data_IF_250678767253
#
_entry.id   IF_250678767253
#
_cell.length_a   1.000
_cell.length_b   1.000
_cell.length_c   1.000
_cell.angle_alpha   90.00
_cell.angle_beta   90.00
_cell.angle_gamma   90.00
#
_symmetry.space_group_name_H-M   'P 1'
#
loop_
_entity.id
_entity.type
_entity.pdbx_description
1 polymer ?
#
# COMPACT_ATOMS: atom_id res chain seq x y z
N UNK A 1 76.74 67.28 32.06
CA UNK A 1 76.37 65.90 30.98
C UNK A 1 75.10 65.55 30.90
N UNK A 2 74.30 65.57 29.87
CA UNK A 2 72.81 65.55 29.89
C UNK A 2 72.70 64.10 29.14
N UNK A 3 71.48 63.18 29.82
CA UNK A 3 71.28 61.57 29.22
C UNK A 3 69.97 62.13 28.81
N UNK A 4 69.81 61.94 27.30
CA UNK A 4 68.53 61.85 26.59
C UNK A 4 67.88 60.76 26.97
N UNK A 5 66.55 60.27 27.53
CA UNK A 5 65.98 59.05 27.25
C UNK A 5 65.06 59.22 25.96
N UNK A 6 65.21 58.19 25.29
CA UNK A 6 64.06 58.64 23.99
C UNK A 6 62.85 57.74 24.41
N UNK A 7 61.76 58.06 24.39
CA UNK A 7 60.71 57.50 24.83
C UNK A 7 60.18 56.91 23.12
N UNK A 8 60.16 55.57 23.38
CA UNK A 8 59.05 55.03 21.79
C UNK A 8 58.05 54.52 21.91
N UNK A 9 57.08 54.91 21.47
CA UNK A 9 55.63 54.92 21.85
C UNK A 9 55.31 53.60 21.02
N UNK A 10 55.15 52.36 20.96
CA UNK A 10 54.42 51.66 19.69
C UNK A 10 53.39 51.81 19.77
N UNK A 11 52.65 51.96 18.43
CA UNK A 11 51.03 51.92 18.20
C UNK A 11 51.55 50.18 18.05
N UNK A 12 50.40 50.01 19.02
CA UNK A 12 49.56 48.44 18.62
C UNK A 12 48.10 48.62 18.06
N UNK A 13 48.99 48.19 16.25
CA UNK A 13 47.51 48.23 15.51
C UNK A 13 46.62 46.68 15.03
N UNK A 14 45.42 47.09 16.04
CA UNK A 14 44.71 45.91 16.39
C UNK A 14 43.96 44.96 15.03
N UNK A 15 44.85 44.61 13.80
CA UNK A 15 43.78 44.44 12.97
C UNK A 15 42.71 43.25 13.16
N UNK A 16 41.54 44.08 13.53
CA UNK A 16 40.18 43.39 13.60
C UNK A 16 39.99 42.66 12.09
N UNK A 17 40.67 41.71 11.77
CA UNK A 17 39.77 40.99 10.78
C UNK A 17 38.20 40.37 11.19
N UNK A 18 37.16 40.98 10.77
CA UNK A 18 35.70 41.01 10.27
C UNK A 18 35.42 39.77 9.38
N UNK A 19 35.87 38.61 9.89
CA UNK A 19 34.95 37.50 8.89
C UNK A 19 33.38 38.38 8.43
N UNK A 20 33.24 38.57 7.51
CA UNK A 20 31.61 38.44 6.79
C UNK A 20 31.26 37.16 6.74
N UNK A 21 30.36 36.36 7.79
CA UNK A 21 29.38 35.04 7.56
C UNK A 21 28.92 35.48 6.68
N UNK A 22 29.34 35.00 5.38
CA UNK A 22 28.39 35.00 4.30
C UNK A 22 27.32 34.67 4.60
N UNK A 23 25.95 34.70 4.58
CA UNK A 23 24.51 34.11 4.79
C UNK A 23 24.83 33.34 3.54
N UNK A 24 24.74 31.58 3.72
CA UNK A 24 24.92 31.11 2.72
C UNK A 24 23.07 31.25 2.12
N UNK A 25 23.11 31.78 1.06
CA UNK A 25 21.71 32.02 0.24
C UNK A 25 22.04 30.40 -0.08
N UNK A 26 20.85 29.74 0.92
CA UNK A 26 20.22 28.79 0.56
C UNK A 26 19.79 28.90 -1.88
N UNK A 27 20.18 28.71 -2.28
CA UNK A 27 19.80 28.67 -3.60
C UNK A 27 19.16 27.07 -3.84
N UNK A 28 17.92 27.55 -3.79
CA UNK A 28 16.79 26.36 -4.05
C UNK A 28 16.97 26.79 -5.84
N UNK A 29 17.94 25.97 -6.05
CA UNK A 29 17.32 25.60 -7.37
C UNK A 29 16.79 24.46 -7.69
N UNK A 30 15.89 24.88 -7.93
CA UNK A 30 14.76 24.31 -8.81
C UNK A 30 14.96 23.41 -9.53
N UNK A 31 15.72 22.19 -8.99
CA UNK A 31 16.06 20.91 -9.50
C UNK A 31 15.13 20.03 -10.28
N UNK A 32 13.35 20.41 -10.42
CA UNK A 32 12.45 19.44 -10.39
C UNK A 32 12.92 17.94 -9.43
N UNK A 33 13.37 18.26 -8.34
CA UNK A 33 13.55 16.74 -7.31
C UNK A 33 12.47 17.20 -6.73
N UNK A 34 11.53 15.99 -7.07
CA UNK A 34 10.64 15.89 -5.77
C UNK A 34 10.75 15.63 -4.25
N UNK A 35 10.89 16.23 -3.23
CA UNK A 35 10.99 16.26 -1.86
C UNK A 35 9.82 15.02 -1.55
N UNK A 36 10.14 14.40 -0.53
CA UNK A 36 8.91 13.32 -0.08
C UNK A 36 9.51 12.91 1.18
N UNK A 37 8.66 12.05 2.14
CA UNK A 37 8.99 11.41 3.31
C UNK A 37 8.93 10.10 3.10
N UNK A 38 9.80 9.25 3.38
CA UNK A 38 10.26 8.15 3.35
C UNK A 38 9.52 7.20 4.14
N UNK A 39 8.31 6.34 3.62
CA UNK A 39 7.69 5.64 4.46
C UNK A 39 8.46 4.28 4.92
N UNK A 40 7.66 3.22 4.36
CA UNK A 40 8.21 1.42 5.34
C UNK A 40 7.28 1.05 6.47
N UNK A 41 6.12 2.22 6.68
CA UNK A 41 5.45 1.98 7.56
C UNK A 41 4.05 0.85 7.07
N UNK A 42 4.14 -0.55 7.77
CA UNK A 42 3.23 -1.45 7.31
C UNK A 42 1.29 -0.97 7.56
N UNK A 43 0.90 -0.94 6.27
CA UNK A 43 -0.21 -0.22 6.13
C UNK A 43 -1.47 -1.50 5.60
N UNK A 44 -2.86 -1.61 6.25
CA UNK A 44 -3.94 -1.88 5.72
C UNK A 44 -4.54 -1.68 4.85
N UNK A 45 -4.78 -2.36 3.91
CA UNK A 45 -5.67 -1.78 2.38
C UNK A 45 -6.66 -2.50 2.46
N UNK A 46 -8.23 -1.43 2.63
CA UNK A 46 -9.42 -1.93 2.28
C UNK A 46 -10.16 -1.43 0.82
N UNK A 47 -9.81 -2.02 0.13
CA UNK A 47 -10.61 -1.77 -1.56
C UNK A 47 -11.49 -2.25 -1.96
N UNK A 48 -12.74 -1.21 -2.68
CA UNK A 48 -13.83 -1.76 -2.95
C UNK A 48 -13.67 -1.30 -4.16
N UNK A 49 -14.27 -2.51 -4.40
CA UNK A 49 -14.71 -3.38 -6.07
C UNK A 49 -15.36 -2.48 -6.61
N UNK A 50 -15.81 -2.63 -5.98
CA UNK A 50 -17.12 -1.73 -7.37
C UNK A 50 -18.26 -2.84 -7.66
N UNK A 51 -17.96 -3.97 -6.82
CA UNK A 51 -18.66 -4.97 -7.81
C UNK A 51 -19.38 -5.98 -6.14
N UNK A 52 -19.77 -6.80 -6.39
CA UNK A 52 -20.73 -7.57 -5.42
C UNK A 52 -20.63 -9.05 -5.87
N UNK A 53 -19.37 -9.97 -5.30
CA UNK A 53 -18.87 -11.08 -5.77
C UNK A 53 -19.65 -12.33 -4.54
N UNK A 54 -20.10 -13.27 -5.09
CA UNK A 54 -20.74 -14.23 -4.49
C UNK A 54 -19.27 -14.82 -4.47
N UNK A 55 -19.03 -15.29 -2.65
CA UNK A 55 -17.88 -15.76 -2.04
C UNK A 55 -18.15 -17.10 -2.10
N UNK A 56 -19.26 -17.49 -1.51
CA UNK A 56 -20.00 -18.76 -0.74
C UNK A 56 -21.71 -18.76 -0.72
N UNK A 57 -22.21 -20.14 -0.77
CA UNK A 57 -23.98 -19.81 -0.82
C UNK A 57 -23.95 -20.44 1.13
N UNK A 58 -24.74 -20.00 2.04
CA UNK A 58 -25.34 -20.47 3.38
C UNK A 58 -26.98 -20.57 3.13
N UNK A 59 -27.16 -21.44 3.86
CA UNK A 59 -28.30 -21.92 4.55
C UNK A 59 -29.01 -20.36 5.23
N UNK A 60 -30.60 -20.35 5.43
CA UNK A 60 -31.34 -19.17 6.21
C UNK A 60 -32.03 -19.61 6.60
N UNK A 61 -32.32 -19.40 7.81
CA UNK A 61 -33.45 -20.13 8.87
C UNK A 61 -34.48 -19.25 8.56
N UNK A 62 -35.90 -19.91 8.42
CA UNK A 62 -37.11 -19.37 8.20
C UNK A 62 -38.45 -19.84 9.12
N UNK A 63 -39.29 -19.08 9.03
CA UNK A 63 -40.40 -19.69 9.83
C UNK A 63 -40.55 -20.91 9.29
N UNK A 64 -40.98 -21.26 8.31
CA UNK A 64 -40.77 -22.41 6.85
C UNK A 64 -39.61 -23.69 7.64
N UNK A 65 -38.59 -23.22 8.13
CA UNK A 65 -37.44 -24.28 8.19
C UNK A 65 -36.21 -23.33 7.45
N UNK A 66 -34.89 -24.38 7.01
CA UNK A 66 -34.07 -23.72 6.71
C UNK A 66 -33.73 -24.46 5.34
N UNK A 67 -33.51 -23.01 4.38
CA UNK A 67 -33.29 -23.12 3.01
C UNK A 67 -32.23 -22.25 2.73
N UNK A 68 -31.81 -22.58 1.12
CA UNK A 68 -30.60 -21.67 0.28
C UNK A 68 -31.21 -21.24 -0.87
N UNK A 69 -31.96 -19.99 -1.06
CA UNK A 69 -32.64 -19.50 -2.21
C UNK A 69 -31.93 -19.44 -3.28
N UNK A 70 -31.14 -18.76 -3.04
CA UNK A 70 -29.35 -18.18 -3.86
C UNK A 70 -29.39 -19.71 -4.57
N UNK A 71 -28.78 -20.98 -3.63
CA UNK A 71 -28.29 -22.08 -4.42
C UNK A 71 -29.92 -22.57 -5.28
N UNK A 72 -30.87 -22.67 -4.88
CA UNK A 72 -31.90 -23.39 -5.33
C UNK A 72 -32.09 -22.47 -6.83
N UNK A 73 -31.93 -21.30 -6.92
CA UNK A 73 -32.09 -20.64 -8.12
C UNK A 73 -30.60 -20.43 -8.56
N UNK A 74 -29.68 -21.40 -8.27
CA UNK A 74 -28.45 -21.73 -9.22
C UNK A 74 -27.51 -20.38 -9.48
N UNK A 75 -27.27 -19.57 -8.25
CA UNK A 75 -26.38 -18.30 -8.08
C UNK A 75 -25.25 -19.92 -7.41
N UNK A 76 -23.94 -19.27 -7.56
CA UNK A 76 -22.69 -20.34 -7.38
C UNK A 76 -21.83 -19.29 -6.97
N UNK A 77 -20.81 -19.45 -6.50
CA UNK A 77 -19.61 -18.90 -5.69
C UNK A 77 -19.18 -18.44 -7.08
N UNK A 78 -18.10 -17.47 -7.16
CA UNK A 78 -17.57 -16.67 -8.33
C UNK A 78 -18.26 -15.50 -8.91
N UNK A 79 -19.96 -15.96 -8.78
CA UNK A 79 -21.17 -15.22 -9.64
C UNK A 79 -20.34 -13.76 -9.17
N UNK A 80 -20.80 -12.63 -10.15
CA UNK A 80 -20.88 -11.21 -9.71
C UNK A 80 -22.32 -10.28 -9.53
N UNK A 81 -22.55 -10.35 -8.93
CA UNK A 81 -23.88 -9.43 -9.14
C UNK A 81 -23.86 -8.31 -9.39
N UNK A 82 -24.40 -7.61 -10.81
CA UNK A 82 -24.51 -6.83 -11.73
C UNK A 82 -26.13 -6.07 -11.26
N UNK A 83 -26.82 -6.40 -11.47
CA UNK A 83 -27.64 -5.58 -10.54
C UNK A 83 -29.21 -6.80 -10.39
N UNK A 84 -30.33 -6.21 -9.46
CA UNK A 84 -31.19 -6.59 -9.27
C UNK A 84 -32.60 -6.00 -9.55
N UNK A 85 -33.20 -6.72 -10.54
CA UNK A 85 -34.71 -5.96 -10.97
C UNK A 85 -34.25 -4.87 -11.80
N UNK A 86 -33.46 -4.78 -12.18
CA UNK A 86 -32.80 -3.27 -13.31
C UNK A 86 -31.95 -2.58 -12.20
N UNK A 87 -31.72 -2.79 -11.28
CA UNK A 87 -30.85 -1.80 -10.44
C UNK A 87 -29.47 -2.40 -10.41
N UNK A 88 -28.86 -1.51 -10.46
CA UNK A 88 -27.31 -1.74 -10.36
C UNK A 88 -27.16 -1.71 -9.00
N UNK A 89 -26.15 -3.14 -8.56
CA UNK A 89 -25.46 -3.42 -7.30
C UNK A 89 -23.98 -3.50 -7.30
N UNK A 90 -23.54 -2.24 -6.80
CA UNK A 90 -22.23 -2.08 -6.35
C UNK A 90 -21.66 -2.32 -4.55
N UNK A 91 -22.39 -2.14 -3.70
CA UNK A 91 -22.04 -2.89 -2.72
C UNK A 91 -23.16 -3.72 -2.09
N UNK A 92 -22.78 -4.39 -0.76
CA UNK A 92 -23.44 -5.62 -0.27
C UNK A 92 -24.52 -4.82 0.48
N UNK A 93 -24.12 -3.64 0.65
CA UNK A 93 -25.20 -2.88 1.89
C UNK A 93 -26.32 -2.48 0.83
N UNK A 94 -26.11 -2.13 -0.19
CA UNK A 94 -27.12 -1.95 -1.72
C UNK A 94 -27.78 -3.24 -1.87
N UNK A 95 -27.00 -4.85 -2.38
CA UNK A 95 -27.87 -5.59 -1.84
C UNK A 95 -28.75 -5.84 -1.20
N UNK A 96 -28.55 -5.85 0.26
CA UNK A 96 -29.41 -5.97 1.76
C UNK A 96 -30.30 -5.07 1.65
N UNK A 97 -30.47 -4.18 0.95
CA UNK A 97 -31.46 -2.58 1.12
C UNK A 97 -32.74 -3.03 0.36
N UNK A 98 -31.91 -3.25 -0.86
CA UNK A 98 -32.96 -3.82 -2.14
C UNK A 98 -33.95 -5.12 -1.58
N UNK A 99 -33.10 -6.54 -1.05
CA UNK A 99 -33.72 -7.06 -0.08
C UNK A 99 -34.68 -7.00 0.77
N UNK A 100 -34.58 -6.06 1.86
CA UNK A 100 -35.30 -5.66 2.15
C UNK A 100 -36.52 -4.76 1.94
N UNK A 101 -36.02 -4.02 1.04
CA UNK A 101 -37.55 -3.37 0.55
C UNK A 101 -38.50 -4.24 -0.46
N UNK A 102 -37.99 -5.30 -0.45
CA UNK A 102 -39.02 -6.11 -1.65
C UNK A 102 -39.96 -6.97 -0.64
N UNK A 103 -39.51 -6.90 0.40
CA UNK A 103 -40.67 -8.02 1.61
C UNK A 103 -40.23 -9.33 1.06
N UNK A 104 -39.64 -10.19 0.48
CA UNK A 104 -39.82 -11.76 0.11
C UNK A 104 -40.06 -11.57 -1.25
N UNK A 105 -40.56 -10.56 -2.14
CA UNK A 105 -41.00 -10.49 -3.89
C UNK A 105 -39.79 -11.19 -4.60
N UNK A 106 -40.20 -12.26 -5.40
CA UNK A 106 -39.50 -12.74 -6.09
C UNK A 106 -38.39 -11.57 -6.93
N UNK A 107 -36.96 -11.64 -7.23
CA UNK A 107 -36.45 -10.89 -7.97
C UNK A 107 -35.04 -11.24 -9.02
N UNK A 108 -35.01 -10.42 -10.31
CA UNK A 108 -34.41 -11.20 -11.13
C UNK A 108 -32.86 -10.45 -10.80
N UNK A 109 -32.19 -11.49 -10.75
CA UNK A 109 -29.92 -10.91 -10.50
C UNK A 109 -30.09 -11.09 -12.34
N UNK A 110 -29.46 -10.16 -12.25
CA UNK A 110 -28.47 -9.69 -13.71
C UNK A 110 -26.85 -10.12 -13.07
N UNK A 111 -26.34 -11.31 -13.45
CA UNK A 111 -24.83 -12.19 -12.75
C UNK A 111 -24.07 -12.11 -13.55
N UNK A 112 -22.91 -12.01 -13.76
CA UNK A 112 -21.43 -12.02 -14.59
C UNK A 112 -20.98 -13.39 -13.90
N UNK A 113 -21.06 -14.52 -14.80
CA UNK A 113 -20.40 -15.92 -14.35
C UNK A 113 -19.35 -16.17 -15.40
N UNK A 114 -17.84 -15.65 -15.03
CA UNK A 114 -17.34 -15.73 -16.33
C UNK A 114 -17.46 -14.73 -17.23
N UNK A 115 -17.25 -14.88 -18.23
CA UNK A 115 -17.35 -13.77 -19.64
C UNK A 115 -19.05 -13.99 -20.30
N UNK A 116 -20.11 -14.89 -19.69
CA UNK A 116 -21.37 -14.95 -19.31
C UNK A 116 -22.32 -13.86 -18.58
N UNK A 117 -23.48 -13.41 -18.94
CA UNK A 117 -24.00 -12.46 -18.39
C UNK A 117 -25.39 -13.15 -18.26
N UNK A 118 -25.72 -13.77 -17.24
CA UNK A 118 -26.97 -14.53 -17.12
C UNK A 118 -28.19 -13.93 -15.73
N UNK A 119 -29.36 -13.82 -16.05
CA UNK A 119 -30.50 -13.55 -15.21
C UNK A 119 -30.65 -14.52 -14.61
N UNK A 120 -31.18 -14.96 -12.99
CA UNK A 120 -31.26 -16.10 -12.25
C UNK A 120 -32.25 -15.63 -10.82
N UNK A 121 -33.58 -15.76 -11.23
CA UNK A 121 -34.41 -15.29 -10.31
C UNK A 121 -34.68 -15.87 -9.36
N UNK A 122 -34.44 -14.97 -8.45
CA UNK A 122 -34.38 -15.60 -6.50
C UNK A 122 -35.72 -14.85 -5.79
N UNK A 123 -36.28 -15.80 -4.84
CA UNK A 123 -37.15 -15.39 -3.95
C UNK A 123 -36.48 -15.16 -2.22
N UNK A 124 -36.12 -14.21 -1.81
CA UNK A 124 -35.75 -13.61 -0.43
C UNK A 124 -36.97 -14.50 0.09
N UNK A 125 -35.83 -14.97 1.41
CA UNK A 125 -36.91 -15.20 2.71
C UNK A 125 -36.46 -14.79 3.70
N UNK A 126 -37.53 -14.51 4.54
CA UNK A 126 -37.37 -14.13 6.01
C UNK A 126 -36.43 -14.65 7.12
N UNK A 127 -35.00 -14.22 6.97
CA UNK A 127 -34.57 -14.85 8.41
C UNK A 127 -35.15 -14.71 9.74
N UNK A 128 -35.43 -15.69 10.38
CA UNK A 128 -35.76 -15.69 11.90
C UNK A 128 -34.83 -14.96 12.91
N UNK A 129 -33.65 -14.94 12.80
CA UNK A 129 -32.72 -14.49 13.82
C UNK A 129 -32.79 -12.72 13.21
N UNK A 130 -32.38 -12.47 12.60
CA UNK A 130 -31.87 -11.10 12.15
C UNK A 130 -33.09 -10.58 11.51
N UNK A 131 -34.70 -11.26 11.18
CA UNK A 131 -35.77 -10.46 10.98
C UNK A 131 -35.40 -9.84 9.22
N UNK A 132 -34.15 -9.76 9.00
CA UNK A 132 -34.09 -9.25 7.68
C UNK A 132 -34.49 -10.46 6.43
N UNK A 133 -34.50 -9.58 5.28
CA UNK A 133 -34.70 -10.83 4.13
C UNK A 133 -33.44 -11.11 3.42
N UNK A 134 -33.03 -12.46 3.32
CA UNK A 134 -31.84 -12.81 2.89
C UNK A 134 -32.05 -13.70 1.71
N UNK A 135 -30.97 -14.22 0.52
CA UNK A 135 -31.40 -15.29 -0.51
C UNK A 135 -30.08 -15.84 -0.34
N UNK A 136 -29.60 -15.69 1.23
CA UNK A 136 -27.78 -17.54 1.19
C UNK A 136 -27.20 -17.38 0.56
N UNK A 137 -26.50 -15.85 0.95
CA UNK A 137 -25.51 -15.70 -0.03
C UNK A 137 -24.25 -15.67 0.87
N UNK A 138 -22.81 -15.73 1.10
CA UNK A 138 -21.34 -14.69 1.65
C UNK A 138 -21.24 -14.00 0.37
N UNK A 139 -21.40 -12.68 0.53
CA UNK A 139 -20.99 -11.57 -0.65
C UNK A 139 -19.55 -10.76 0.16
N UNK A 140 -18.85 -10.27 -1.04
CA UNK A 140 -18.02 -9.07 -0.44
C UNK A 140 -17.72 -8.12 -1.70
N UNK A 141 -17.50 -7.38 -1.54
CA UNK A 141 -17.43 -6.02 -2.42
C UNK A 141 -16.12 -5.20 -2.16
N UNK A 142 -15.40 -5.75 -1.54
CA UNK A 142 -13.53 -5.36 -0.90
C UNK A 142 -12.84 -6.12 -1.04
N UNK A 143 -11.29 -5.87 -1.15
CA UNK A 143 -10.39 -6.34 -1.19
C UNK A 143 -9.80 -5.74 0.12
N UNK A 144 -9.46 -7.44 1.14
CA UNK A 144 -8.37 -6.23 2.03
C UNK A 144 -6.79 -7.06 2.00
N UNK A 145 -5.51 -6.15 2.37
CA UNK A 145 -4.64 -6.84 2.64
C UNK A 145 -3.36 -6.25 2.96
N UNK A 146 -2.64 -6.49 3.40
CA UNK A 146 -1.36 -5.56 4.31
C UNK A 146 -0.14 -5.03 3.15
N UNK A 147 0.44 -4.37 2.90
CA UNK A 147 1.17 -3.89 2.03
C UNK A 147 2.14 -2.53 2.45
N UNK A 148 2.97 -1.88 2.03
CA UNK A 148 3.88 -0.57 3.03
C UNK A 148 4.08 -0.13 1.93
N UNK A 149 3.44 1.30 2.88
CA UNK A 149 3.83 2.37 2.43
C UNK A 149 5.30 2.91 1.69
N UNK A 150 5.14 3.61 0.32
CA UNK A 150 6.54 3.81 0.07
C UNK A 150 7.08 5.37 0.02
N UNK A 151 5.96 5.90 -0.27
CA UNK A 151 6.67 7.77 0.28
C UNK A 151 5.42 8.39 0.60
N UNK A 152 5.20 9.17 1.54
CA UNK A 152 4.44 10.92 1.71
C UNK A 152 5.09 12.19 0.98
N UNK A 153 4.07 12.29 -0.02
CA UNK A 153 4.32 13.62 -0.11
C UNK A 153 3.31 14.81 0.17
N UNK A 154 3.89 15.21 1.34
CA UNK A 154 2.88 16.54 2.03
C UNK A 154 2.87 17.34 1.38
N UNK A 155 3.45 18.05 0.16
CA UNK A 155 3.24 19.18 -0.54
C UNK A 155 2.03 18.79 -1.66
N UNK A 156 1.75 18.28 -2.25
CA UNK A 156 0.76 17.58 -2.68
C UNK A 156 -0.59 16.63 -1.99
N UNK A 157 -0.56 16.35 -0.45
CA UNK A 157 -1.19 15.54 0.17
C UNK A 157 -1.41 14.19 -0.39
N UNK A 158 -0.50 13.75 -1.21
CA UNK A 158 -0.32 12.00 -1.68
C UNK A 158 0.42 11.65 -0.85
N UNK A 159 0.32 10.33 -1.04
CA UNK A 159 1.09 8.68 -0.81
C UNK A 159 0.86 7.72 -2.15
N UNK A 160 2.54 6.94 -2.24
CA UNK A 160 2.55 5.79 -3.29
C UNK A 160 2.60 4.79 -2.20
N UNK A 161 2.38 3.72 -2.31
CA UNK A 161 2.48 2.29 -1.65
C UNK A 161 2.15 1.04 -2.80
N UNK A 162 2.46 -0.16 -2.35
CA UNK A 162 2.90 -1.21 -2.81
C UNK A 162 3.79 -1.74 -4.20
N UNK A 163 4.12 -0.51 -4.82
CA UNK A 163 5.24 -0.72 -6.03
C UNK A 163 4.63 -1.66 -7.49
N UNK A 164 3.27 -2.07 -6.80
CA UNK A 164 2.44 -3.68 -8.11
C UNK A 164 1.28 -3.70 -8.10
N UNK A 165 0.96 -3.98 -9.34
CA UNK A 165 -1.10 -4.02 -9.20
C UNK A 165 -1.62 -5.31 -8.01
N UNK A 166 -2.56 -4.95 -7.73
CA UNK A 166 -3.06 -5.81 -6.77
C UNK A 166 -4.20 -6.79 -7.85
N UNK A 167 -3.93 -7.81 -7.83
CA UNK A 167 -4.71 -9.10 -8.25
C UNK A 167 -5.85 -10.10 -8.15
N UNK A 168 -6.74 -9.93 -8.27
CA UNK A 168 -8.02 -10.91 -8.11
C UNK A 168 -7.48 -12.69 -8.11
N UNK A 169 -8.36 -13.61 -7.42
CA UNK A 169 -7.96 -15.05 -7.24
C UNK A 169 -7.99 -15.79 -8.52
N UNK A 170 -8.78 -14.88 -9.63
CA UNK A 170 -8.32 -15.15 -10.84
C UNK A 170 -7.77 -14.70 -11.77
N UNK A 171 -6.92 -13.59 -11.34
CA UNK A 171 -5.49 -13.41 -11.64
C UNK A 171 -5.78 -12.16 -12.67
N UNK A 172 -6.89 -11.69 -13.05
CA UNK A 172 -6.95 -9.60 -13.33
C UNK A 172 -7.11 -9.41 -12.30
N UNK A 173 -6.44 -8.02 -13.19
CA UNK A 173 -6.30 -6.79 -12.09
C UNK A 173 -7.74 -6.17 -11.58
N UNK A 174 -7.30 -6.04 -10.45
CA UNK A 174 -8.37 -5.42 -9.82
C UNK A 174 -8.49 -4.11 -9.77
N UNK A 175 -9.85 -3.39 -10.45
CA UNK A 175 -10.26 -2.11 -10.64
C UNK A 175 -10.96 -1.87 -9.09
N UNK A 176 -10.62 -0.71 -8.65
CA UNK A 176 -10.81 0.04 -7.61
C UNK A 176 -11.74 0.81 -7.45
N UNK A 177 -12.94 1.68 -7.16
CA UNK A 177 -13.72 2.64 -6.93
C UNK A 177 -13.22 3.65 -6.28
N UNK A 178 -12.92 3.48 -4.88
CA UNK A 178 -12.34 3.93 -3.84
C UNK A 178 -11.50 2.47 -2.99
N UNK A 179 -10.78 3.28 -1.41
CA UNK A 179 -10.23 2.20 -0.45
C UNK A 179 -9.92 3.48 0.91
N UNK A 180 -9.81 2.38 1.86
CA UNK A 180 -9.17 2.93 3.28
C UNK A 180 -8.20 2.45 3.50
N UNK A 181 -6.81 3.19 3.54
CA UNK A 181 -5.46 2.82 4.21
C UNK A 181 -5.24 2.91 5.66
N UNK A 182 -5.53 1.67 6.18
CA UNK A 182 -5.18 1.82 7.34
C UNK A 182 -3.46 1.43 8.32
N UNK A 183 -3.85 2.53 9.74
CA UNK A 183 -2.35 1.83 10.22
C UNK A 183 -2.78 0.52 10.17
N UNK A 184 -1.19 -0.62 10.25
CA UNK A 184 -1.33 -2.08 10.63
C UNK A 184 -0.35 -2.33 11.99
N UNK A 185 -0.75 -2.92 13.00
CA UNK A 185 0.00 -3.75 13.86
C UNK A 185 0.36 -5.29 12.98
N UNK A 186 1.80 -5.38 12.97
CA UNK A 186 2.45 -6.36 12.56
C UNK A 186 2.38 -7.14 14.02
N UNK A 187 1.91 -8.57 13.85
CA UNK A 187 1.52 -9.35 15.46
C UNK A 187 2.43 -10.72 14.93
N UNK A 188 2.69 -11.00 13.49
CA UNK A 188 3.80 -11.97 13.61
C UNK A 188 4.48 -12.40 12.08
N UNK A 189 4.74 -13.07 11.89
CA UNK A 189 5.86 -13.60 10.20
C UNK A 189 5.81 -14.87 10.42
N UNK A 190 5.10 -14.91 8.97
CA UNK A 190 5.60 -16.51 8.40
C UNK A 190 6.15 -16.37 7.35
N UNK A 191 7.56 -17.23 7.68
CA UNK A 191 8.81 -16.90 7.22
C UNK A 191 8.69 -17.70 5.93
N UNK A 192 9.12 -16.70 4.89
CA UNK A 192 9.57 -16.96 3.33
C UNK A 192 10.83 -18.33 3.33
N UNK A 193 10.36 -19.35 2.75
CA UNK A 193 11.41 -20.55 2.84
C UNK A 193 11.34 -20.81 0.48
N UNK A 194 12.59 -21.25 0.40
CA UNK A 194 12.93 -21.37 -0.93
C UNK A 194 11.13 -22.46 -1.41
N UNK A 195 10.75 -22.28 -2.49
CA UNK A 195 9.47 -22.64 -3.19
C UNK A 195 8.44 -22.03 -2.10
N UNK A 196 8.39 -21.08 -1.60
CA UNK A 196 7.20 -20.67 -0.72
C UNK A 196 7.23 -19.28 -0.07
N UNK A 197 6.53 -17.97 -1.10
CA UNK A 197 6.72 -16.70 -0.02
C UNK A 197 5.91 -16.81 1.22
N UNK A 198 7.09 -16.26 2.01
CA UNK A 198 5.86 -15.71 3.40
C UNK A 198 5.74 -14.62 3.67
N UNK A 199 4.61 -14.01 4.61
CA UNK A 199 3.81 -13.32 5.07
C UNK A 199 4.02 -12.70 6.43
N UNK A 200 3.46 -11.39 6.04
CA UNK A 200 3.40 -10.72 7.52
C UNK A 200 1.80 -11.19 7.54
N UNK A 201 1.78 -10.95 9.08
CA UNK A 201 0.38 -11.33 9.85
C UNK A 201 -0.05 -9.90 10.52
N UNK A 202 -0.84 -9.13 10.03
CA UNK A 202 -1.09 -7.92 11.25
C UNK A 202 -2.99 -7.42 11.56
N UNK A 203 -3.05 -6.66 11.99
CA UNK A 203 -4.15 -5.82 12.46
C UNK A 203 -4.27 -4.92 12.08
N UNK A 204 -5.68 -4.38 11.29
CA UNK A 204 -5.53 -3.09 10.97
C UNK A 204 -6.44 -2.35 11.94
N UNK A 205 -5.48 -0.99 12.14
CA UNK A 205 -6.13 -0.33 13.52
C UNK A 205 -7.04 0.99 12.92
N UNK A 206 -8.82 0.25 12.53
CA UNK A 206 -9.79 1.10 12.25
C UNK A 206 -10.43 2.31 12.69
N UNK A 207 -9.08 2.76 13.73
CA UNK A 207 -9.20 3.99 14.58
C UNK A 207 -8.10 5.00 13.73
N UNK A 208 -6.94 4.35 13.19
CA UNK A 208 -5.99 5.37 12.70
C UNK A 208 -6.11 4.91 10.98
N UNK A 209 -6.54 6.27 10.50
CA UNK A 209 -6.20 6.15 8.91
C UNK A 209 -5.61 6.86 8.62
N UNK A 210 -4.71 6.06 7.69
CA UNK A 210 -3.57 6.77 6.84
C UNK A 210 -3.43 7.86 5.92
N UNK A 211 -5.07 7.32 5.01
CA UNK A 211 -5.70 7.77 3.88
C UNK A 211 -6.59 7.44 3.14
N UNK A 212 -6.91 7.77 2.16
CA UNK A 212 -7.86 7.08 0.98
C UNK A 212 -7.31 6.66 -0.28
N UNK A 213 -7.15 5.69 -0.94
CA UNK A 213 -6.82 5.00 -1.88
C UNK A 213 -7.86 5.22 -2.59
N UNK A 214 -7.34 5.65 -4.40
CA UNK A 214 -8.35 6.64 -5.07
C UNK A 214 -7.69 5.39 -6.60
N UNK A 215 -6.53 5.67 -6.50
CA UNK A 215 -6.13 4.95 -8.07
C UNK A 215 -5.08 3.40 -7.58
N UNK A 216 -5.59 2.71 -8.21
CA UNK A 216 -4.73 1.35 -8.47
C UNK A 216 -4.59 1.09 -9.67
N UNK A 217 -2.85 0.69 -10.19
CA UNK A 217 -2.29 0.50 -11.59
C UNK A 217 -1.26 -0.63 -11.30
N UNK A 218 -0.04 -1.14 -12.47
CA UNK A 218 0.69 -1.68 -12.67
C UNK A 218 1.98 -1.74 -11.62
N UNK A 219 2.19 -0.19 -11.06
CA UNK A 219 3.34 0.41 -10.70
C UNK A 219 2.49 0.90 -8.97
N UNK A 220 1.23 0.31 -8.28
CA UNK A 220 0.87 0.70 -6.86
C UNK A 220 -0.45 0.90 -6.67
N UNK A 221 -0.21 1.43 -5.60
CA UNK A 221 -1.55 2.09 -5.08
C UNK A 221 -1.47 3.62 -4.51
N UNK A 222 -2.05 4.59 -4.75
CA UNK A 222 -2.07 6.17 -4.65
C UNK A 222 -3.05 6.53 -3.99
N UNK A 223 -2.73 7.65 -3.23
CA UNK A 223 -4.14 8.21 -2.83
C UNK A 223 -3.82 9.99 -2.26
N UNK A 224 -4.70 9.94 -1.17
CA UNK A 224 -4.32 11.30 -0.21
C UNK A 224 -4.27 10.35 1.12
N UNK A 225 -3.61 11.44 1.60
CA UNK A 225 -3.02 11.15 3.17
C UNK A 225 -4.11 11.50 4.28
N UNK A 226 -4.21 11.08 5.14
CA UNK A 226 -5.55 11.39 5.73
C UNK A 226 -4.75 13.44 6.32
N UNK A 227 -5.84 14.03 6.75
CA UNK A 227 -5.26 15.65 7.07
C UNK A 227 -4.37 15.42 8.51
N UNK A 228 -4.76 14.25 9.49
CA UNK A 228 -4.00 14.53 10.70
C UNK A 228 -2.92 13.69 10.76
N UNK A 229 -2.72 13.22 9.41
CA UNK A 229 -1.07 12.67 9.54
C UNK A 229 -0.41 12.75 10.15
N UNK A 230 0.39 12.33 10.99
CA UNK A 230 1.71 12.77 11.38
C UNK A 230 2.92 12.26 10.51
N UNK A 231 3.54 13.34 10.28
CA UNK A 231 5.47 12.91 9.72
C UNK A 231 6.54 13.43 10.76
N UNK A 232 6.18 13.42 12.08
CA UNK A 232 7.01 13.96 12.78
C UNK A 232 8.10 11.99 12.82
N UNK A 233 9.39 12.18 12.87
CA UNK A 233 10.25 11.15 13.28
C UNK A 233 10.49 9.73 11.43
N UNK A 234 9.51 10.47 10.53
CA UNK A 234 9.70 10.00 8.97
C UNK A 234 11.19 10.76 8.95
N UNK A 235 11.97 10.27 7.65
CA UNK A 235 13.44 11.28 7.02
C UNK A 235 12.28 11.29 5.72
N UNK A 236 13.02 12.78 5.66
CA UNK A 236 12.80 13.55 4.35
C UNK A 236 13.65 13.48 3.47
N UNK A 237 13.38 13.46 2.54
CA UNK A 237 14.39 13.08 1.31
C UNK A 237 14.43 13.53 -0.12
N UNK A 238 15.40 13.14 -1.16
CA UNK A 238 14.72 13.69 -2.65
C UNK A 238 14.67 12.19 -2.65
N UNK A 239 13.35 12.07 -3.98
CA UNK A 239 12.93 11.01 -4.25
C UNK A 239 13.62 10.96 -6.07
N UNK A 240 14.54 10.00 -6.29
CA UNK A 240 15.03 10.51 -7.21
C UNK A 240 16.22 9.25 -7.80
N UNK A 241 15.90 8.04 -8.83
CA UNK A 241 17.02 7.34 -9.06
C UNK A 241 17.68 7.35 -10.19
N UNK A 242 18.31 8.74 -10.31
CA UNK A 242 18.85 9.10 -11.53
C UNK A 242 20.16 8.76 -11.28
N UNK A 243 20.94 8.39 -10.23
CA UNK A 243 22.22 7.68 -9.81
C UNK A 243 22.28 6.71 -9.39
N UNK A 244 20.69 5.68 -9.25
CA UNK A 244 20.59 4.49 -8.87
C UNK A 244 21.78 3.67 -9.32
N UNK A 245 22.44 2.55 -8.63
CA UNK A 245 23.53 1.90 -9.26
C UNK A 245 24.10 0.35 -8.53
N UNK A 246 24.19 -0.67 -8.95
CA UNK A 246 24.66 -1.59 -8.07
C UNK A 246 25.73 -1.61 -7.09
N UNK A 247 25.15 -1.89 -5.72
CA UNK A 247 25.79 -1.59 -4.68
C UNK A 247 25.29 -1.95 -3.39
N UNK A 248 25.53 -1.11 -2.17
CA UNK A 248 24.77 -1.48 -0.82
C UNK A 248 23.69 -0.05 -0.92
N UNK A 249 22.53 -0.62 -0.86
CA UNK A 249 21.59 0.32 -0.08
C UNK A 249 20.67 -0.24 1.14
N UNK A 250 19.66 0.64 1.65
CA UNK A 250 19.06 0.08 2.59
C UNK A 250 17.39 0.06 2.30
N UNK A 251 16.44 -0.73 2.81
CA UNK A 251 14.83 -0.79 2.41
C UNK A 251 14.31 -0.05 3.98
N UNK A 252 13.33 0.12 4.18
CA UNK A 252 12.99 0.39 5.31
C UNK A 252 11.38 -0.32 5.16
N UNK A 253 11.30 -0.86 6.63
CA UNK A 253 9.78 -1.76 6.61
C UNK A 253 9.79 -2.41 8.09
N UNK A 254 8.42 -2.46 8.11
CA UNK A 254 7.95 -2.56 9.45
C UNK A 254 7.46 -4.22 9.52
N UNK A 255 8.17 -5.15 10.31
CA UNK A 255 8.29 -6.44 10.20
C UNK A 255 7.20 -7.05 11.90
N UNK A 256 7.44 -6.14 12.44
CA UNK A 256 7.25 -6.09 14.12
C UNK A 256 6.57 -4.85 15.06
N UNK A 257 5.23 -5.30 15.46
CA UNK A 257 4.63 -4.04 16.01
C UNK A 257 4.03 -2.93 14.76
N UNK A 258 4.05 -1.61 15.02
CA UNK A 258 3.56 -0.34 14.29
C UNK A 258 5.32 0.07 13.51
N UNK A 259 6.50 0.18 14.30
CA UNK A 259 7.44 1.15 13.46
C UNK A 259 8.48 0.65 12.94
N UNK A 260 8.57 1.30 11.62
CA UNK A 260 9.36 1.10 10.55
C UNK A 260 10.95 0.96 11.07
N UNK A 261 11.93 -0.02 10.65
CA UNK A 261 13.32 0.12 11.01
C UNK A 261 13.84 -0.28 9.59
N UNK A 262 15.30 0.21 9.60
CA UNK A 262 16.13 0.20 8.30
C UNK A 262 17.07 -1.05 8.24
N UNK A 263 16.80 -1.45 7.06
CA UNK A 263 17.16 -3.41 6.88
C UNK A 263 18.19 -3.08 5.76
N UNK A 264 19.79 -3.58 5.74
CA UNK A 264 20.77 -3.54 5.16
C UNK A 264 20.36 -4.22 3.74
N UNK A 265 20.48 -3.90 2.23
CA UNK A 265 20.56 -4.64 1.47
C UNK A 265 21.74 -4.58 0.01
N UNK A 266 21.13 -5.58 -0.77
CA UNK A 266 22.30 -5.17 -2.46
C UNK A 266 21.24 -4.45 -3.52
N UNK A 267 21.43 -3.33 -4.11
CA UNK A 267 20.96 -3.69 -5.55
C UNK A 267 21.61 -4.09 -6.45
N UNK A 268 21.79 -5.45 -6.77
CA UNK A 268 22.51 -6.47 -7.08
C UNK A 268 22.29 -5.98 -8.89
N UNK A 269 21.50 -5.53 -9.73
CA UNK A 269 21.09 -4.85 -10.97
C UNK A 269 20.47 -3.81 -11.08
N UNK A 270 20.57 -2.89 -11.65
CA UNK A 270 19.77 -1.96 -12.14
C UNK A 270 19.06 -1.88 -14.00
N UNK A 271 17.87 -1.91 -13.80
CA UNK A 271 17.61 -1.78 -15.49
C UNK A 271 16.43 -0.79 -15.78
N UNK A 272 16.88 0.37 -15.92
CA UNK A 272 16.13 1.49 -15.83
C UNK A 272 14.90 1.26 -17.65
N UNK A 273 15.29 0.42 -18.12
CA UNK A 273 14.69 0.26 -19.24
C UNK A 273 13.65 -0.91 -19.36
N UNK A 274 13.31 -1.45 -18.12
CA UNK A 274 12.63 -2.34 -17.65
C UNK A 274 11.10 -1.41 -17.87
N UNK A 275 10.35 -2.49 -18.57
CA UNK A 275 8.36 -2.09 -18.52
C UNK A 275 7.90 -2.97 -18.05
N UNK A 276 8.10 -3.79 -17.25
CA UNK A 276 7.32 -4.38 -15.93
C UNK A 276 7.45 -4.42 -14.91
N UNK A 277 8.28 -3.06 -14.64
CA UNK A 277 8.26 -2.73 -13.03
C UNK A 277 9.78 -3.64 -12.49
N UNK A 278 10.36 -4.19 -12.81
CA UNK A 278 11.05 -5.04 -12.34
C UNK A 278 12.39 -4.36 -12.65
N UNK A 279 12.59 -2.96 -12.30
CA UNK A 279 14.35 -1.97 -12.47
C UNK A 279 15.09 -2.51 -11.48
N UNK A 280 15.10 -3.04 -10.27
CA UNK A 280 15.82 -3.36 -9.35
C UNK A 280 16.02 -4.48 -9.31
N UNK A 281 16.94 -5.48 -9.22
CA UNK A 281 17.30 -6.81 -8.80
C UNK A 281 17.72 -6.24 -7.44
N UNK A 282 17.08 -6.77 -6.09
CA UNK A 282 18.10 -6.57 -4.81
C UNK A 282 18.34 -7.73 -4.36
N UNK A 283 18.59 -7.82 -2.97
CA UNK A 283 19.26 -8.87 -1.98
C UNK A 283 19.61 -8.45 -0.94
N UNK A 284 18.64 -9.17 0.20
CA UNK A 284 18.68 -9.02 1.66
C UNK A 284 19.84 -9.23 2.20
N UNK A 285 20.89 -8.47 2.41
CA UNK A 285 22.12 -8.66 3.37
C UNK A 285 21.93 -8.62 5.10
N UNK A 286 21.17 -7.70 5.65
CA UNK A 286 20.55 -7.93 7.17
C UNK A 286 20.59 -9.20 7.51
N UNK A 287 21.19 -9.59 8.58
CA UNK A 287 21.05 -10.66 9.11
C UNK A 287 19.78 -10.77 9.93
N UNK A 288 19.39 -9.66 10.68
CA UNK A 288 17.96 -9.72 11.66
C UNK A 288 16.98 -9.79 10.45
N UNK A 289 16.82 -9.47 9.30
CA UNK A 289 15.71 -9.48 8.57
C UNK A 289 15.63 -10.63 8.35
N UNK A 290 17.32 -10.97 7.83
CA UNK A 290 16.74 -12.99 7.12
C UNK A 290 16.34 -14.02 8.08
N UNK A 291 16.60 -13.70 9.69
CA UNK A 291 16.47 -14.39 10.68
C UNK A 291 14.75 -14.51 11.08
N UNK A 292 14.61 -12.98 11.07
CA UNK A 292 13.08 -12.91 10.95
C UNK A 292 12.07 -12.98 10.21
N UNK A 293 12.18 -13.17 8.87
CA UNK A 293 11.20 -13.17 7.97
C UNK A 293 11.73 -14.03 6.73
N UNK A 294 13.06 -14.98 6.48
CA UNK A 294 13.77 -15.66 5.71
C UNK A 294 13.63 -14.67 4.36
N UNK A 295 13.45 -13.59 4.23
CA UNK A 295 13.99 -12.46 3.41
C UNK A 295 12.79 -12.08 2.83
N UNK A 296 12.50 -11.31 1.98
CA UNK A 296 11.39 -10.77 1.23
C UNK A 296 9.72 -11.51 1.71
N UNK A 297 9.07 -11.02 1.94
CA UNK A 297 8.23 -11.34 2.27
C UNK A 297 6.61 -10.47 2.16
N UNK A 298 5.86 -11.42 2.34
CA UNK A 298 4.28 -10.74 1.26
C UNK A 298 3.94 -9.69 2.43
N UNK A 299 3.25 -8.21 2.35
CA UNK A 299 3.33 -7.58 2.80
C UNK A 299 4.23 -6.17 3.17
N UNK A 300 6.03 -7.00 2.50
CA UNK A 300 6.96 -6.33 2.28
C UNK A 300 6.63 -5.37 1.10
N UNK A 301 5.94 -5.67 0.12
CA UNK A 301 5.89 -4.74 -1.22
C UNK A 301 5.50 -3.10 -0.72
N UNK A 302 5.97 -2.25 -1.28
CA UNK A 302 6.19 -0.78 -1.18
C UNK A 302 7.19 -0.24 0.08
N UNK A 303 8.03 -1.51 0.15
CA UNK A 303 9.54 -1.04 1.18
C UNK A 303 9.88 -0.23 0.38
N UNK A 304 10.29 1.45 0.91
CA UNK A 304 11.26 2.02 -0.06
C UNK A 304 12.50 1.75 0.16
N UNK A 305 13.15 1.91 -0.92
CA UNK A 305 14.96 1.51 -1.11
C UNK A 305 15.34 2.99 -1.50
N UNK A 306 16.20 3.24 -0.87
CA UNK A 306 17.10 4.23 -0.28
C UNK A 306 18.77 3.77 -0.71
N UNK A 307 19.48 4.80 -1.93
CA UNK A 307 20.45 4.86 -1.53
C UNK A 307 21.15 6.05 -1.86
N UNK A 308 22.19 5.92 -1.02
CA UNK A 308 23.00 7.21 -0.70
C UNK A 308 22.31 8.55 -0.27
N UNK A 309 21.36 8.27 0.69
CA UNK A 309 20.37 9.24 1.32
C UNK A 309 19.27 9.30 0.30
N UNK A 310 18.99 9.02 -0.93
CA UNK A 310 17.56 9.31 -2.18
C UNK A 310 17.01 7.74 -2.43
N UNK A 311 15.78 7.82 -2.07
CA UNK A 311 14.71 7.44 -2.32
C UNK A 311 14.90 6.99 -3.85
N UNK A 312 15.28 5.77 -3.90
CA UNK A 312 15.17 5.45 -5.81
C UNK A 312 14.07 4.22 -5.97
N UNK A 313 13.42 3.74 -5.15
CA UNK A 313 12.52 2.78 -5.75
C UNK A 313 11.60 2.23 -4.34
N UNK A 314 10.94 1.21 -4.91
CA UNK A 314 10.13 0.16 -4.07
C UNK A 314 10.61 -1.33 -4.29
N UNK A 315 10.34 -1.77 -3.24
CA UNK A 315 10.78 -3.41 -3.09
C UNK A 315 8.91 -3.87 -3.57
N UNK A 316 9.46 -5.12 -5.00
CA UNK A 316 7.38 -5.53 -5.14
C UNK A 316 7.74 -6.58 -5.20
N UNK A 317 8.51 -7.85 -5.81
CA UNK A 317 8.10 -9.54 -5.61
C UNK A 317 9.74 -10.15 -4.88
N UNK A 318 9.04 -10.90 -4.47
CA UNK A 318 10.22 -12.20 -4.07
C UNK A 318 10.29 -12.83 -5.05
N UNK A 319 11.68 -13.39 -4.86
CA UNK A 319 12.12 -14.78 -5.73
C UNK A 319 11.66 -15.92 -4.91
N UNK A 320 10.84 -17.08 -5.65
CA UNK A 320 10.23 -18.06 -4.95
C UNK A 320 11.45 -18.89 -4.42
N UNK A 321 12.74 -18.43 -5.39
CA UNK A 321 13.66 -19.69 -5.24
C UNK A 321 14.91 -19.65 -4.54
N UNK A 322 14.22 -18.39 -4.60
CA UNK A 322 15.94 -17.52 -3.36
C UNK A 322 14.99 -16.14 -2.53
N UNK A 323 14.34 -16.46 -1.60
CA UNK A 323 13.67 -15.33 -0.69
C UNK A 323 14.69 -14.43 -0.16
N UNK A 324 15.64 -14.39 -0.22
CA UNK A 324 16.72 -13.00 0.02
C UNK A 324 16.88 -12.13 -1.31
N UNK A 325 16.60 -12.75 -2.13
CA UNK A 325 16.42 -11.44 -3.45
C UNK A 325 14.81 -11.41 -3.52
N UNK A 326 15.06 -10.32 -4.57
CA UNK A 326 13.44 -9.86 -5.42
C UNK A 326 13.92 -8.68 -6.31
N UNK A 327 12.53 -7.95 -6.75
CA UNK A 327 12.50 -7.03 -7.32
C UNK A 327 12.01 -5.89 -6.86
N UNK A 328 12.55 -4.88 -7.10
CA UNK A 328 12.20 -3.57 -7.09
C UNK A 328 11.51 -2.35 -8.65
N UNK A 329 10.91 -1.45 -7.92
CA UNK A 329 9.95 -0.68 -9.07
C UNK A 329 10.99 0.39 -8.68
N UNK A 330 11.49 1.30 -10.35
CA UNK A 330 11.64 2.94 -10.04
C UNK A 330 10.96 3.81 -9.31
N UNK A 331 11.49 4.63 -8.83
CA UNK A 331 10.49 6.37 -7.88
C UNK A 331 10.07 6.50 -9.22
N UNK A 332 10.75 6.97 -10.32
CA UNK A 332 9.92 8.09 -11.12
C UNK A 332 8.74 7.27 -11.48
N UNK A 333 9.06 5.67 -11.46
CA UNK A 333 7.26 5.68 -12.38
C UNK A 333 6.08 5.37 -11.26
N UNK A 334 6.56 5.30 -9.91
CA UNK A 334 5.87 5.59 -8.99
C UNK A 334 5.30 7.36 -8.55
N UNK A 335 6.08 8.13 -9.25
CA UNK A 335 5.74 9.74 -8.83
C UNK A 335 4.72 10.20 -9.81
N UNK A 336 4.78 9.44 -11.12
CA UNK A 336 4.43 9.90 -12.46
C UNK A 336 2.99 9.35 -12.67
N UNK A 337 2.43 9.06 -11.31
CA UNK A 337 0.96 8.64 -10.86
C UNK A 337 0.27 9.85 -10.42
#
# INVERSE_FOLDING_TARGET
MRKSSFFVLGALLSFSCFYKVGAIETVSADTGEQIVYIGGMSAGFTLKSGEVQVVGLCEVMSESGVSSPALSAGLRTGDKIVSVSGVKVETVTQLNEILDKTKGKRLDFSVQRGDDCITVNVQPIKDKITGKYKIGILARDSVSGIGTVTYIDKEHNRFGALGHTVVKEDKRELKISDGIVYECNIVGVSKGVRGRAGELRGMFLSDKTLGTAEKLCSCGIFGEVAKDFDTDGLLKTVASSENACPGKAIIYSTINGVTQKSYDIEIVKVDKRNKENKNFVIKITDDELIEETGGIVQGMSGSPIVQNGRLVGAVTHVFLNDPTRGYGIDIQTMLAE
#
